data_IF_668153913780
#
_entry.id   IF_668153913780
#
_cell.length_a   1.000
_cell.length_b   1.000
_cell.length_c   1.000
_cell.angle_alpha   90.00
_cell.angle_beta   90.00
_cell.angle_gamma   90.00
#
_symmetry.space_group_name_H-M   'P 1'
#
loop_
_entity.id
_entity.type
_entity.pdbx_description
1 polymer ?
#
# COMPACT_ATOMS: atom_id res chain seq x y z
N UNK A 1 -13.99 -24.82 -3.51
CA UNK A 1 -13.04 -25.25 -2.52
C UNK A 1 -13.14 -24.47 -1.54
N UNK A 2 -12.77 -25.25 -0.53
CA UNK A 2 -12.39 -25.28 1.13
C UNK A 2 -11.07 -25.14 1.25
N UNK A 3 -10.59 -24.48 1.97
CA UNK A 3 -8.99 -24.83 2.58
C UNK A 3 -8.16 -24.59 3.58
N UNK A 4 -7.60 -25.25 3.87
CA UNK A 4 -6.25 -24.96 5.29
C UNK A 4 -5.04 -24.62 4.95
N UNK A 5 -5.03 -23.22 5.57
CA UNK A 5 -3.85 -22.73 5.95
C UNK A 5 -3.14 -22.51 7.33
N UNK A 6 -2.08 -21.89 7.11
CA UNK A 6 -1.17 -21.84 8.23
C UNK A 6 -1.75 -20.54 8.58
N UNK A 7 -1.75 -19.45 8.25
CA UNK A 7 -2.37 -18.23 8.30
C UNK A 7 -3.16 -17.28 6.85
N UNK A 8 -4.12 -16.94 7.21
CA UNK A 8 -4.53 -15.84 6.05
C UNK A 8 -4.46 -14.51 6.42
N UNK A 9 -4.44 -13.70 5.12
CA UNK A 9 -4.02 -12.45 4.93
C UNK A 9 -5.46 -11.71 4.67
N UNK A 10 -6.23 -11.08 4.74
CA UNK A 10 -7.06 -10.35 4.31
C UNK A 10 -6.64 -8.73 3.68
N UNK A 11 -6.40 -8.54 2.44
CA UNK A 11 -6.20 -7.26 1.29
C UNK A 11 -4.52 -7.65 1.02
N UNK A 12 -4.44 -7.40 -0.13
CA UNK A 12 -3.03 -7.09 -1.00
C UNK A 12 -2.57 -5.66 -0.90
N UNK A 13 -2.80 -5.07 -0.29
CA UNK A 13 -1.99 -3.70 0.15
C UNK A 13 -0.27 -3.79 0.65
N UNK A 14 0.28 -2.77 1.01
CA UNK A 14 1.65 -2.89 1.50
C UNK A 14 1.44 -3.38 2.44
N UNK A 15 0.66 -3.37 3.87
CA UNK A 15 1.25 -4.48 5.13
C UNK A 15 0.69 -5.86 4.83
N UNK A 16 -0.34 -5.77 3.92
CA UNK A 16 -0.84 -7.48 3.06
C UNK A 16 0.05 -7.99 2.81
N UNK A 17 1.11 -7.14 2.08
CA UNK A 17 2.29 -7.97 0.93
C UNK A 17 3.18 -8.29 2.01
N UNK A 18 3.58 -7.52 3.16
CA UNK A 18 4.88 -7.75 4.01
C UNK A 18 4.21 -8.41 4.93
N UNK A 19 3.49 -8.97 5.84
CA UNK A 19 2.79 -9.84 6.07
C UNK A 19 2.34 -11.23 5.73
N UNK A 20 2.10 -11.40 4.47
CA UNK A 20 1.94 -12.35 3.59
C UNK A 20 3.60 -13.14 3.27
N UNK A 21 4.22 -12.21 2.94
CA UNK A 21 5.70 -12.58 2.61
C UNK A 21 6.38 -12.89 4.07
N UNK A 22 6.27 -12.27 5.20
CA UNK A 22 6.65 -12.62 6.43
C UNK A 22 6.27 -14.04 6.66
N UNK A 23 5.16 -14.48 6.26
CA UNK A 23 4.61 -15.64 6.87
C UNK A 23 5.21 -16.66 6.06
N UNK A 24 5.09 -16.48 4.74
CA UNK A 24 5.33 -17.26 3.59
C UNK A 24 7.21 -18.09 3.50
N UNK A 25 8.23 -16.72 3.78
CA UNK A 25 9.62 -16.98 4.10
C UNK A 25 9.70 -17.98 5.32
N UNK A 26 8.91 -18.05 6.21
CA UNK A 26 9.34 -18.90 7.30
C UNK A 26 8.38 -19.86 7.11
N UNK A 27 8.17 -20.46 5.97
CA UNK A 27 7.71 -21.16 5.72
C UNK A 27 6.03 -22.20 5.37
N UNK A 28 5.30 -20.89 6.13
CA UNK A 28 4.11 -21.19 6.64
C UNK A 28 3.13 -21.31 5.09
N UNK A 29 1.85 -21.80 5.04
CA UNK A 29 1.03 -21.93 4.31
C UNK A 29 0.41 -20.89 4.11
N UNK A 30 0.12 -19.82 3.44
CA UNK A 30 -0.45 -18.41 3.11
C UNK A 30 -1.48 -18.33 2.39
N UNK A 31 -2.69 -17.83 2.52
CA UNK A 31 -3.60 -17.75 2.02
C UNK A 31 -3.81 -15.81 2.09
N UNK A 32 -3.74 -15.26 0.70
CA UNK A 32 -3.70 -13.62 0.35
C UNK A 32 -5.34 -13.89 -0.40
N UNK A 33 -6.20 -12.99 0.50
CA UNK A 33 -7.51 -12.31 0.18
C UNK A 33 -7.12 -10.97 -0.60
N UNK A 34 -7.62 -10.81 -1.62
CA UNK A 34 -8.22 -9.36 -2.03
C UNK A 34 -8.81 -9.51 -2.88
N UNK A 35 -9.93 -8.63 -2.70
CA UNK A 35 -10.79 -7.67 -3.64
C UNK A 35 -10.98 -7.64 -5.06
N UNK A 36 -9.37 -7.44 -5.46
CA UNK A 36 -9.23 -7.15 -6.93
C UNK A 36 -7.41 -7.46 -6.81
N UNK A 37 -7.16 -8.84 -8.06
CA UNK A 37 -5.47 -8.75 -7.81
C UNK A 37 -5.17 -7.53 -9.08
N UNK A 38 -5.90 -6.57 -9.26
CA UNK A 38 -5.50 -5.72 -10.14
C UNK A 38 -4.94 -4.43 -9.14
N UNK A 39 -5.19 -4.42 -8.08
CA UNK A 39 -4.87 -3.55 -6.47
C UNK A 39 -3.97 -3.86 -5.85
N UNK A 40 -3.23 -4.92 -5.89
CA UNK A 40 -1.89 -5.44 -5.36
C UNK A 40 -0.54 -4.77 -5.37
N UNK A 41 -0.26 -3.86 -3.89
CA UNK A 41 0.55 -2.85 -3.55
C UNK A 41 0.14 -1.52 -4.27
N UNK A 42 -1.52 -1.29 -4.61
CA UNK A 42 -1.89 -0.18 -5.50
C UNK A 42 -1.90 0.95 -4.70
N UNK A 43 -0.77 2.35 -5.20
CA UNK A 43 -0.41 3.42 -4.49
C UNK A 43 -1.74 4.33 -4.61
N UNK A 44 -2.54 4.23 -3.66
CA UNK A 44 -3.73 4.27 -3.96
C UNK A 44 -3.89 6.51 -3.82
N UNK A 45 -2.71 6.84 -3.29
CA UNK A 45 -2.69 8.88 -2.58
C UNK A 45 -1.60 8.69 -3.83
N UNK A 46 -0.25 8.72 -3.29
CA UNK A 46 0.77 9.62 -4.05
C UNK A 46 1.90 7.94 -4.79
N UNK A 47 2.37 8.39 -5.66
CA UNK A 47 3.20 7.37 -6.40
C UNK A 47 4.59 7.70 -6.25
N UNK A 48 4.74 7.63 -4.81
CA UNK A 48 5.61 7.42 -3.49
C UNK A 48 5.53 6.80 -2.54
N UNK A 49 7.25 6.19 -2.10
CA UNK A 49 7.23 5.50 -1.11
C UNK A 49 7.98 6.31 0.10
N UNK A 50 8.18 6.62 1.07
CA UNK A 50 8.74 6.84 2.07
C UNK A 50 8.25 7.90 2.50
N UNK A 51 8.94 9.48 3.02
CA UNK A 51 8.89 10.63 3.66
C UNK A 51 9.14 10.48 5.03
N UNK A 52 8.96 12.13 5.11
CA UNK A 52 9.11 11.95 6.81
C UNK A 52 7.93 11.14 8.14
N UNK A 53 8.60 10.56 8.80
CA UNK A 53 8.71 9.46 9.61
C UNK A 53 8.03 7.49 9.06
N UNK A 54 7.53 7.43 7.23
CA UNK A 54 7.07 6.37 6.54
C UNK A 54 8.80 5.99 6.44
N UNK A 55 9.44 6.70 5.60
CA UNK A 55 10.51 6.03 5.09
C UNK A 55 11.69 5.38 6.12
N UNK A 56 11.46 5.57 7.37
CA UNK A 56 12.52 5.26 8.31
C UNK A 56 11.46 3.55 8.48
N UNK A 57 9.89 3.85 8.79
CA UNK A 57 9.13 2.42 8.92
C UNK A 57 10.12 1.36 8.09
N UNK A 58 9.86 2.24 6.35
CA UNK A 58 10.00 1.35 4.99
C UNK A 58 11.85 0.38 5.50
N UNK A 59 12.42 1.57 6.04
CA UNK A 59 13.77 1.15 6.03
C UNK A 59 14.30 0.30 7.56
N UNK A 60 13.18 -0.06 8.40
CA UNK A 60 13.14 -0.75 9.22
C UNK A 60 12.29 -2.80 8.76
N UNK A 61 11.49 -2.24 7.80
CA UNK A 61 10.65 -3.36 7.07
C UNK A 61 12.06 -4.20 6.14
N UNK A 62 12.93 -3.25 5.83
CA UNK A 62 13.41 -3.42 4.55
C UNK A 62 14.66 -4.19 5.37
N UNK A 63 15.33 -3.85 6.58
CA UNK A 63 16.41 -4.83 7.32
C UNK A 63 16.15 -5.73 7.96
N UNK A 64 14.28 -6.11 8.11
CA UNK A 64 14.06 -7.32 8.61
C UNK A 64 13.76 -8.10 6.90
N UNK A 65 14.32 -7.69 5.97
CA UNK A 65 13.31 -8.93 4.80
C UNK A 65 12.71 -8.08 3.76
N UNK A 66 11.64 -7.06 4.41
CA UNK A 66 10.71 -6.80 3.60
C UNK A 66 10.62 -6.29 2.15
N UNK A 67 9.76 -6.33 1.07
CA UNK A 67 9.96 -6.18 -0.21
C UNK A 67 9.72 -4.75 -0.67
N UNK A 68 8.94 -3.65 0.38
CA UNK A 68 8.80 -2.58 -0.23
C UNK A 68 9.99 -1.67 -0.35
N UNK A 69 10.84 -1.50 -0.22
CA UNK A 69 12.35 -0.76 -0.15
C UNK A 69 12.47 -1.67 -1.75
N UNK A 70 12.89 -2.83 -1.74
CA UNK A 70 13.20 -3.11 -2.86
C UNK A 70 12.09 -2.81 -4.39
N UNK A 71 10.67 -3.04 -4.22
CA UNK A 71 9.65 -2.41 -5.40
C UNK A 71 9.95 -0.89 -5.27
N UNK A 72 10.06 -0.11 -4.81
CA UNK A 72 10.51 1.28 -4.88
C UNK A 72 11.67 1.61 -5.76
N UNK A 73 13.00 0.59 -5.48
CA UNK A 73 13.76 0.81 -6.64
C UNK A 73 13.38 0.12 -7.29
N UNK A 74 12.74 -0.82 -7.82
CA UNK A 74 11.99 -0.99 -9.20
C UNK A 74 11.17 0.30 -9.94
N UNK A 75 10.83 0.64 -9.38
CA UNK A 75 9.35 1.83 -10.21
C UNK A 75 11.03 2.84 -9.64
N UNK A 76 11.48 3.32 -9.57
CA UNK A 76 12.36 4.88 -9.04
C UNK A 76 11.98 5.81 -10.34
N UNK A 77 11.65 6.55 -9.95
CA UNK A 77 11.88 7.86 -11.19
C UNK A 77 12.64 9.04 -10.63
N UNK A 78 12.51 8.94 -9.11
CA UNK A 78 13.22 10.07 -8.13
C UNK A 78 13.71 9.69 -6.91
N UNK A 79 14.41 9.91 -6.56
CA UNK A 79 15.07 9.82 -4.99
C UNK A 79 15.71 10.36 -4.35
N UNK A 80 15.33 11.38 -3.18
CA UNK A 80 15.57 12.48 -1.95
C UNK A 80 15.90 11.87 -0.55
N UNK A 81 16.32 12.67 -0.15
CA UNK A 81 16.67 12.89 1.27
C UNK A 81 16.05 14.30 2.20
N UNK A 82 14.67 13.58 2.65
CA UNK A 82 14.02 15.11 3.23
C UNK A 82 14.32 15.48 4.30
N UNK A 83 14.23 16.53 5.15
CA UNK A 83 14.98 17.39 5.60
C UNK A 83 16.50 17.35 6.63
N UNK A 84 16.96 16.68 5.33
CA UNK A 84 18.54 17.58 5.17
C UNK A 84 19.09 18.25 5.98
N UNK A 85 18.32 19.45 6.05
CA UNK A 85 19.11 20.55 7.08
C UNK A 85 18.75 20.46 8.21
N UNK A 86 18.09 19.10 8.73
CA UNK A 86 17.47 19.58 10.44
C UNK A 86 18.00 18.08 10.83
N UNK A 87 18.16 17.82 12.35
CA UNK A 87 18.96 16.68 12.56
C UNK A 87 18.36 15.32 11.89
N UNK A 88 19.44 14.14 12.35
CA UNK A 88 19.31 13.24 11.72
C UNK A 88 18.06 11.95 11.94
N UNK A 89 17.39 12.51 13.08
CA UNK A 89 16.17 11.91 13.61
C UNK A 89 15.10 11.87 12.16
N UNK A 90 15.12 13.18 11.96
CA UNK A 90 14.11 13.47 11.17
C UNK A 90 14.58 13.46 9.26
N UNK A 91 15.93 13.06 9.11
CA UNK A 91 15.98 12.67 7.52
C UNK A 91 15.47 11.38 7.58
N UNK A 92 15.07 11.69 6.29
CA UNK A 92 13.76 10.75 5.53
C UNK A 92 14.08 10.46 4.12
N UNK A 93 14.40 9.07 3.48
CA UNK A 93 14.24 8.84 2.39
C UNK A 93 12.87 9.14 1.67
N UNK A 94 12.76 9.73 0.61
CA UNK A 94 11.47 9.36 -0.32
C UNK A 94 11.73 9.56 -1.64
N UNK A 95 11.40 7.76 -2.36
CA UNK A 95 11.13 7.69 -3.65
C UNK A 95 10.16 7.91 -4.23
N UNK A 96 9.94 9.18 -5.38
CA UNK A 96 8.89 9.44 -6.48
C UNK A 96 8.84 7.61 -7.31
N UNK A 97 7.77 6.92 -7.72
CA UNK A 97 7.48 5.70 -8.24
C UNK A 97 6.97 5.37 -9.60
N UNK A 98 7.19 5.33 -10.64
CA UNK A 98 5.93 4.68 -11.14
C UNK A 98 5.09 3.86 -10.44
N UNK A 99 4.14 3.76 -10.48
CA UNK A 99 2.84 2.87 -9.42
C UNK A 99 2.38 1.68 -10.53
N UNK A 100 3.03 1.67 -11.47
CA UNK A 100 2.62 0.28 -12.51
C UNK A 100 2.97 -0.39 -12.28
N UNK A 101 4.99 0.09 -12.70
CA UNK A 101 5.67 -0.80 -12.33
C UNK A 101 6.00 -0.88 -10.97
N UNK A 102 5.69 -0.32 -10.04
CA UNK A 102 5.45 -1.09 -8.61
C UNK A 102 4.21 -2.23 -8.58
N UNK A 103 3.11 -1.84 -8.57
CA UNK A 103 2.19 -2.49 -8.72
C UNK A 103 2.62 -4.26 -9.40
N UNK A 104 3.01 -4.20 -10.25
CA UNK A 104 3.26 -4.88 -11.60
C UNK A 104 4.38 -6.02 -10.72
N UNK A 105 5.82 -5.52 -10.25
CA UNK A 105 6.48 -6.21 -9.31
C UNK A 105 5.70 -6.70 -8.07
N UNK A 106 5.09 -6.00 -7.19
CA UNK A 106 4.97 -6.69 -6.27
C UNK A 106 3.46 -7.60 -6.43
N UNK A 107 2.78 -7.77 -7.63
CA UNK A 107 2.02 -8.32 -8.00
C UNK A 107 2.99 -9.51 -8.14
N UNK A 108 4.08 -9.59 -8.99
CA UNK A 108 5.24 -10.84 -9.46
C UNK A 108 5.45 -11.20 -8.30
N UNK A 109 5.83 -10.48 -7.38
CA UNK A 109 7.02 -11.39 -6.20
C UNK A 109 5.62 -12.50 -5.57
N UNK A 110 4.46 -11.83 -4.97
CA UNK A 110 3.61 -12.56 -4.75
C UNK A 110 2.64 -13.67 -5.39
N UNK A 111 2.95 -13.52 -6.71
CA UNK A 111 2.34 -15.03 -7.37
C UNK A 111 3.51 -15.77 -7.56
N UNK A 112 5.28 -15.37 -7.38
CA UNK A 112 5.69 -16.51 -7.88
C UNK A 112 6.79 -16.94 -6.10
N UNK A 113 5.77 -16.59 -5.19
CA UNK A 113 6.12 -16.94 -3.91
C UNK A 113 5.40 -18.21 -3.18
N UNK A 114 6.28 -19.67 -3.35
CA UNK A 114 5.76 -21.01 -3.71
C UNK A 114 4.72 -21.63 -2.06
N UNK A 115 5.37 -20.60 -1.20
CA UNK A 115 3.96 -20.90 -0.20
C UNK A 115 2.93 -19.87 0.19
N UNK A 116 2.56 -19.06 -1.02
CA UNK A 116 1.47 -18.00 -1.00
C UNK A 116 0.30 -18.71 -2.05
N UNK A 117 -0.78 -18.60 -1.93
CA UNK A 117 -1.90 -19.13 -2.75
C UNK A 117 -2.53 -17.39 -2.57
N UNK A 118 -2.85 -16.80 -3.79
CA UNK A 118 -3.31 -15.84 -3.89
C UNK A 118 -4.23 -15.86 -4.66
N UNK A 119 -5.82 -15.28 -4.02
CA UNK A 119 -6.95 -15.39 -4.33
C UNK A 119 -7.81 -14.01 -4.71
N UNK A 120 -8.60 -14.10 -5.76
CA UNK A 120 -9.26 -12.63 -6.06
C UNK A 120 -10.89 -13.21 -4.97
N UNK A 121 -10.86 -12.63 -3.75
CA UNK A 121 -12.57 -12.52 -2.97
C UNK A 121 -12.39 -11.22 -2.14
N UNK A 122 -13.52 -11.49 -1.54
CA UNK A 122 -13.91 -10.17 -0.41
C UNK A 122 -13.94 -10.80 0.69
N UNK A 123 -13.48 -11.01 2.07
CA UNK A 123 -13.68 -11.36 3.25
C UNK A 123 -14.61 -10.95 3.74
N UNK A 124 -15.63 -11.57 4.00
CA UNK A 124 -16.98 -10.80 4.76
C UNK A 124 -16.86 -11.52 6.46
N UNK A 125 -16.53 -12.53 6.59
CA UNK A 125 -17.01 -12.89 7.77
C UNK A 125 -15.80 -13.65 8.15
N UNK A 126 -14.92 -13.20 9.66
CA UNK A 126 -14.04 -14.14 10.98
C UNK A 126 -14.41 -14.75 11.48
N UNK A 127 -14.42 -16.36 11.22
CA UNK A 127 -14.80 -17.40 11.93
C UNK A 127 -14.36 -17.57 13.08
N UNK A 128 -14.63 -17.98 14.34
CA UNK A 128 -14.24 -18.23 15.36
C UNK A 128 -14.31 -19.89 15.99
N UNK A 129 -13.74 -20.39 16.88
CA UNK A 129 -14.09 -21.61 17.70
C UNK A 129 -13.99 -21.36 19.01
N UNK A 130 -15.09 -20.66 19.64
CA UNK A 130 -15.12 -20.34 21.37
C UNK A 130 -14.30 -18.51 21.15
N UNK A 131 -13.01 -18.54 21.75
CA UNK A 131 -12.28 -16.87 21.84
C UNK A 131 -11.34 -17.35 20.75
N UNK A 132 -10.97 -18.26 20.04
CA UNK A 132 -9.90 -18.50 19.09
C UNK A 132 -10.56 -18.44 17.51
N UNK A 133 -9.69 -17.12 16.49
CA UNK A 133 -10.11 -17.97 15.29
C UNK A 133 -9.82 -18.84 14.46
N UNK A 134 -10.73 -19.14 13.86
CA UNK A 134 -10.64 -20.43 12.83
C UNK A 134 -10.54 -20.18 11.41
N UNK A 135 -10.76 -19.59 11.12
CA UNK A 135 -10.91 -18.85 9.35
C UNK A 135 -12.03 -17.76 9.48
N UNK A 136 -12.02 -17.75 7.87
CA UNK A 136 -12.97 -16.22 6.86
C UNK A 136 -13.60 -17.15 5.92
N UNK A 137 -14.77 -16.22 5.99
CA UNK A 137 -15.77 -16.47 4.96
C UNK A 137 -16.14 -16.01 3.86
N UNK A 138 -15.74 -15.73 2.85
CA UNK A 138 -15.64 -15.08 1.36
C UNK A 138 -17.38 -14.33 1.08
N UNK A 139 -17.37 -13.28 0.14
CA UNK A 139 -18.58 -13.16 -0.23
C UNK A 139 -19.34 -14.16 -0.99
N UNK A 140 -18.17 -14.90 -1.31
CA UNK A 140 -18.96 -16.42 -2.71
C UNK A 140 -19.16 -17.20 -1.98
N UNK A 141 -19.13 -17.38 -0.49
CA UNK A 141 -19.42 -18.36 0.40
C UNK A 141 -18.55 -19.73 0.62
N UNK A 142 -17.25 -19.76 0.13
CA UNK A 142 -16.04 -20.14 -0.10
C UNK A 142 -15.62 -19.99 2.23
N UNK A 143 -15.27 -20.91 2.33
CA UNK A 143 -14.66 -20.73 3.36
C UNK A 143 -13.08 -21.26 3.49
N UNK A 144 -12.11 -20.75 4.55
CA UNK A 144 -10.84 -21.03 4.18
C UNK A 144 -10.66 -21.25 5.83
N UNK A 145 -9.96 -22.26 6.14
CA UNK A 145 -9.02 -21.98 7.84
C UNK A 145 -8.15 -21.88 8.17
N UNK A 146 -7.71 -21.16 9.33
CA UNK A 146 -6.50 -21.19 9.56
C UNK A 146 -6.45 -20.77 10.81
N UNK A 147 -5.65 -21.29 11.69
CA UNK A 147 -5.49 -20.39 13.11
C UNK A 147 -5.12 -18.85 13.40
N UNK A 148 -4.27 -18.42 12.57
CA UNK A 148 -4.12 -16.80 12.33
C UNK A 148 -4.48 -16.25 11.03
N UNK A 149 -5.36 -15.03 11.20
CA UNK A 149 -6.00 -14.40 10.15
C UNK A 149 -5.38 -12.96 10.18
N UNK A 150 -4.60 -12.31 9.82
CA UNK A 150 -4.50 -10.66 9.34
C UNK A 150 -5.15 -10.39 8.85
N UNK A 151 -5.63 -8.86 9.27
CA UNK A 151 -6.38 -8.07 8.82
C UNK A 151 -5.98 -6.98 8.22
N UNK A 152 -5.79 -6.77 6.47
CA UNK A 152 -4.71 -5.60 6.20
C UNK A 152 -6.13 -4.93 5.22
N UNK A 153 -7.29 -4.49 5.38
CA UNK A 153 -8.13 -3.97 4.68
C UNK A 153 -7.88 -3.02 4.17
N UNK A 154 -6.97 -1.67 4.83
CA UNK A 154 -6.61 -0.65 4.22
C UNK A 154 -7.40 0.64 4.03
N UNK A 155 -7.45 0.93 2.84
CA UNK A 155 -8.61 2.33 2.47
C UNK A 155 -9.65 1.19 1.84
N UNK A 156 -9.99 0.44 1.35
CA UNK A 156 -11.10 -0.20 0.67
C UNK A 156 -12.13 -0.75 2.16
N UNK A 157 -12.41 -0.62 3.39
CA UNK A 157 -13.34 -1.47 4.04
C UNK A 157 -14.44 -0.10 4.18
N UNK A 158 -15.12 -0.67 3.58
CA UNK A 158 -16.66 0.56 3.71
C UNK A 158 -16.34 1.59 3.15
N UNK A 159 -15.19 1.95 1.71
CA UNK A 159 -14.73 3.21 1.88
C UNK A 159 -15.89 3.88 0.85
N UNK A 160 -15.33 5.06 0.63
CA UNK A 160 -16.32 5.96 -0.17
C UNK A 160 -15.23 7.09 -1.05
N UNK A 161 -15.21 7.31 -2.51
CA UNK A 161 -14.49 8.48 -2.81
C UNK A 161 -15.10 9.39 -3.02
N UNK A 162 -14.84 10.56 -2.60
CA UNK A 162 -15.24 12.24 -2.48
C UNK A 162 -14.68 13.02 -3.39
N UNK A 163 -15.00 13.46 -4.37
CA UNK A 163 -15.19 14.58 -5.63
C UNK A 163 -15.89 15.46 -5.48
N UNK A 164 -15.69 16.51 -4.88
CA UNK A 164 -16.42 17.72 -4.82
C UNK A 164 -17.53 17.29 -3.79
N UNK A 165 -18.85 17.55 -4.25
CA UNK A 165 -19.80 17.19 -3.23
C UNK A 165 -20.50 15.98 -3.76
N UNK A 166 -19.64 14.85 -4.69
CA UNK A 166 -20.39 13.87 -4.57
C UNK A 166 -19.47 12.86 -3.83
N UNK A 167 -20.32 12.00 -3.68
CA UNK A 167 -19.85 10.53 -2.58
C UNK A 167 -20.54 9.59 -3.76
N UNK A 168 -19.60 8.79 -3.87
CA UNK A 168 -19.28 7.06 -4.47
C UNK A 168 -18.70 6.07 -4.03
N UNK A 169 -19.64 4.97 -3.39
CA UNK A 169 -19.59 3.56 -2.51
C UNK A 169 -18.85 2.96 -3.04
N UNK A 170 -17.23 3.49 -3.56
CA UNK A 170 -16.44 2.85 -4.24
C UNK A 170 -14.89 2.55 -3.22
N UNK A 171 -13.72 2.04 -3.59
CA UNK A 171 -12.40 1.99 -3.13
C UNK A 171 -11.96 3.21 -4.46
N UNK A 172 -10.45 3.11 -4.25
CA UNK A 172 -9.51 4.39 -4.63
C UNK A 172 -9.64 3.72 -6.13
N UNK A 173 -9.38 4.44 -7.30
CA UNK A 173 -9.40 4.31 -8.37
C UNK A 173 -10.35 3.47 -9.22
N UNK A 174 -11.44 3.35 -8.76
CA UNK A 174 -13.03 2.55 -9.11
C UNK A 174 -13.64 1.48 -9.10
N UNK A 175 -12.11 0.99 -8.47
CA UNK A 175 -12.16 -0.30 -7.68
C UNK A 175 -13.32 -1.16 -6.87
N UNK A 176 -13.46 -2.05 -6.43
CA UNK A 176 -14.51 -2.54 -5.13
C UNK A 176 -13.72 -1.68 -3.66
N UNK A 177 -15.21 -1.49 -3.29
CA UNK A 177 -15.43 -1.53 -1.94
C UNK A 177 -15.60 -3.05 -1.13
N UNK A 178 -14.68 -3.03 -0.19
CA UNK A 178 -15.03 -4.02 1.21
C UNK A 178 -16.13 -4.12 1.82
N UNK A 179 -17.43 -4.40 2.02
CA UNK A 179 -18.36 -4.29 2.35
C UNK A 179 -18.81 -4.85 3.76
N UNK A 180 -18.65 -6.18 3.48
CA UNK A 180 -18.89 -7.35 4.88
C UNK A 180 -17.97 -7.75 6.11
N UNK A 181 -16.95 -7.01 5.71
CA UNK A 181 -16.19 -7.50 7.36
C UNK A 181 -15.94 -6.39 8.45
N UNK A 182 -16.32 -5.49 8.25
CA UNK A 182 -16.85 -4.23 9.28
C UNK A 182 -17.87 -4.68 10.51
N UNK A 183 -19.09 -5.49 9.65
CA UNK A 183 -20.10 -6.16 10.71
C UNK A 183 -19.21 -7.75 11.58
N UNK A 184 -18.08 -7.98 11.14
CA UNK A 184 -17.45 -9.22 11.57
C UNK A 184 -16.93 -8.85 12.82
N UNK A 185 -16.33 -7.84 12.75
CA UNK A 185 -15.31 -7.37 13.26
C UNK A 185 -15.72 -6.17 14.69
N UNK A 186 -17.47 -5.82 14.01
CA UNK A 186 -17.77 -5.13 15.67
C UNK A 186 -18.24 -6.21 16.33
N UNK A 187 -19.00 -7.49 15.64
CA UNK A 187 -19.01 -8.51 16.85
C UNK A 187 -18.36 -9.30 17.87
N UNK A 188 -17.09 -9.05 17.08
CA UNK A 188 -15.98 -9.39 17.75
C UNK A 188 -15.52 -8.40 18.99
N UNK A 189 -16.22 -7.65 18.88
CA UNK A 189 -15.76 -5.82 20.06
C UNK A 189 -14.87 -5.60 19.38
N UNK A 190 -14.18 -5.36 18.11
CA UNK A 190 -13.19 -4.31 17.75
C UNK A 190 -13.79 -3.42 17.60
N UNK A 191 -13.72 -1.68 18.07
CA UNK A 191 -14.03 -0.95 17.54
C UNK A 191 -13.40 -0.40 15.96
N UNK A 192 -14.39 0.36 15.25
CA UNK A 192 -14.08 0.80 14.14
C UNK A 192 -14.33 2.33 13.79
N UNK A 193 -13.30 2.87 13.20
CA UNK A 193 -13.39 4.34 13.18
C UNK A 193 -13.68 4.73 11.92
N UNK A 194 -13.81 5.74 11.36
CA UNK A 194 -14.11 6.12 9.92
C UNK A 194 -12.82 7.17 9.53
N UNK A 195 -11.55 7.19 8.89
CA UNK A 195 -10.73 7.99 8.99
C UNK A 195 -10.93 9.12 7.35
N UNK A 196 -10.21 9.80 7.21
CA UNK A 196 -10.24 10.64 6.09
C UNK A 196 -8.69 10.77 4.99
N UNK A 197 -8.73 10.49 4.08
CA UNK A 197 -7.22 10.70 3.42
C UNK A 197 -7.10 11.64 2.48
N UNK A 198 -6.65 12.55 1.88
CA UNK A 198 -6.55 12.98 0.45
C UNK A 198 -6.12 12.89 -0.22
N UNK A 199 -6.17 12.88 -1.30
CA UNK A 199 -5.77 12.42 -2.69
C UNK A 199 -5.49 13.89 -3.33
N UNK A 200 -4.10 14.26 -4.12
CA UNK A 200 -4.10 15.28 -5.22
C UNK A 200 -4.47 15.40 -6.30
N UNK A 201 -5.28 16.03 -6.59
CA UNK A 201 -5.82 16.59 -8.69
C UNK A 201 -4.38 16.01 -8.65
N UNK A 202 -5.53 15.25 -9.93
CA UNK A 202 -4.75 14.76 -11.29
C UNK A 202 -4.85 15.94 -12.46
N UNK A 203 -4.14 16.31 -12.99
CA UNK A 203 -4.23 17.60 -14.04
C UNK A 203 -2.88 17.17 -14.97
N UNK A 204 -4.12 17.34 -16.43
CA UNK A 204 -3.58 17.08 -17.52
C UNK A 204 -2.02 18.11 -17.97
N UNK A 205 -0.80 17.59 -18.00
CA UNK A 205 0.36 18.01 -17.88
C UNK A 205 0.87 19.33 -19.07
N UNK A 206 -0.21 19.54 -20.05
CA UNK A 206 -0.04 20.42 -20.81
C UNK A 206 -1.10 21.90 -20.23
N UNK A 207 -1.60 21.42 -19.20
CA UNK A 207 -2.40 22.36 -18.21
C UNK A 207 -1.53 22.89 -17.26
N UNK A 208 -0.08 22.79 -16.95
CA UNK A 208 0.79 22.87 -15.93
C UNK A 208 1.96 24.14 -16.60
N UNK A 209 1.60 25.24 -16.09
CA UNK A 209 2.51 26.15 -16.24
C UNK A 209 4.07 26.07 -16.05
N UNK A 210 5.00 24.96 -16.36
CA UNK A 210 6.13 24.66 -15.63
C UNK A 210 7.05 26.30 -15.58
N UNK A 211 7.33 27.31 -16.07
CA UNK A 211 7.74 28.45 -15.87
C UNK A 211 7.58 28.89 -14.63
N UNK A 212 6.47 28.73 -13.83
CA UNK A 212 6.07 29.28 -12.36
C UNK A 212 6.71 27.89 -11.27
N UNK A 213 7.89 26.87 -11.73
CA UNK A 213 7.69 26.82 -10.68
C UNK A 213 9.01 25.80 -10.82
N UNK A 214 9.57 25.65 -10.01
CA UNK A 214 10.99 25.30 -9.38
C UNK A 214 11.26 23.55 -9.71
N UNK A 215 12.09 23.64 -10.54
CA UNK A 215 13.01 21.94 -10.86
C UNK A 215 13.43 21.62 -9.68
N UNK A 216 13.15 20.54 -9.56
CA UNK A 216 13.57 19.81 -8.62
C UNK A 216 14.05 18.36 -8.91
N UNK A 217 15.49 18.03 -9.15
CA UNK A 217 16.16 16.79 -9.24
C UNK A 217 16.33 15.75 -8.19
N UNK A 218 16.38 14.68 -8.96
CA UNK A 218 16.73 13.46 -7.82
C UNK A 218 18.16 14.07 -7.05
N UNK A 219 18.79 13.65 -5.96
CA UNK A 219 19.73 14.02 -5.15
C UNK A 219 20.74 12.75 -5.37
N UNK A 220 21.85 13.49 -6.12
CA UNK A 220 23.41 12.56 -6.49
C UNK A 220 23.69 12.14 -5.05
N UNK A 221 24.36 10.83 -5.41
CA UNK A 221 24.92 9.68 -4.29
C UNK A 221 23.98 9.15 -3.54
N UNK A 222 22.30 9.23 -3.95
CA UNK A 222 21.56 8.56 -3.37
C UNK A 222 21.67 7.40 -4.51
N UNK A 223 21.01 6.10 -4.29
CA UNK A 223 21.39 4.78 -5.71
C UNK A 223 20.75 4.15 -5.48
N UNK A 224 19.26 3.96 -3.89
CA UNK A 224 18.32 2.81 -4.23
C UNK A 224 17.89 3.26 -2.60
N UNK A 225 16.71 2.84 -2.24
CA UNK A 225 16.26 3.06 -1.32
C UNK A 225 16.41 2.04 -0.57
N UNK A 226 16.30 0.87 -1.01
CA UNK A 226 16.28 -0.62 -0.20
C UNK A 226 18.49 -0.91 0.45
N UNK A 227 18.45 -1.00 1.23
CA UNK A 227 19.80 -1.59 1.26
C UNK A 227 20.44 -3.04 0.44
N UNK A 228 18.96 -4.11 0.56
CA UNK A 228 19.07 -5.16 -0.69
C UNK A 228 19.39 -5.00 -1.72
N UNK A 229 18.97 -3.52 -2.41
CA UNK A 229 19.37 -3.10 -4.02
C UNK A 229 21.01 -2.89 -4.23
N UNK A 230 21.01 -3.39 -5.05
CA UNK A 230 22.32 -2.76 -5.70
C UNK A 230 21.82 -1.30 -6.35
N UNK A 231 23.48 -0.49 -7.03
CA UNK A 231 22.34 0.60 -7.20
C UNK A 231 21.74 1.10 -8.59
N UNK A 232 20.64 1.56 -8.42
CA UNK A 232 19.51 1.89 -8.80
C UNK A 232 19.57 3.24 -10.07
N UNK A 233 19.78 3.40 -11.13
CA UNK A 233 19.90 4.72 -12.13
C UNK A 233 18.17 4.92 -12.07
N UNK A 234 17.57 6.12 -10.82
CA UNK A 234 16.39 6.79 -11.30
C UNK A 234 16.46 6.94 -12.94
N UNK A 235 14.81 6.92 -13.56
CA UNK A 235 14.55 7.49 -14.74
C UNK A 235 14.58 8.78 -14.47
N UNK A 236 14.75 9.75 -15.65
CA UNK A 236 15.33 10.92 -15.71
C UNK A 236 14.39 12.36 -15.50
N UNK A 237 12.76 11.29 -15.07
CA UNK A 237 11.88 12.27 -14.61
C UNK A 237 12.36 13.24 -13.24
N UNK A 238 11.85 14.45 -14.32
CA UNK A 238 12.21 15.62 -13.16
C UNK A 238 10.92 15.95 -12.24
N UNK A 239 10.84 16.35 -11.24
CA UNK A 239 9.58 16.56 -9.70
C UNK A 239 9.86 18.56 -10.40
N UNK A 240 8.88 19.02 -9.95
CA UNK A 240 8.38 20.56 -9.85
C UNK A 240 8.08 20.89 -9.22
N UNK A 241 8.31 21.92 -7.94
CA UNK A 241 7.95 22.21 -6.65
C UNK A 241 7.18 23.67 -6.96
N UNK A 242 5.65 23.47 -6.57
CA UNK A 242 5.16 25.00 -6.62
C UNK A 242 4.80 25.21 -4.87
N UNK A 243 4.39 26.70 -4.77
CA UNK A 243 4.22 27.06 -3.70
C UNK A 243 2.80 27.42 -3.52
N UNK A 244 1.87 27.75 -2.93
CA UNK A 244 0.70 27.68 -1.68
C UNK A 244 1.12 29.40 -1.63
N UNK A 245 0.06 30.38 -1.85
CA UNK A 245 0.13 31.41 -1.34
C UNK A 245 -1.35 32.03 -0.62
N UNK A 246 -1.60 33.23 -0.53
CA UNK A 246 -2.72 33.76 0.92
C UNK A 246 -4.26 33.37 -0.17
N UNK A 247 -3.77 33.74 -1.45
CA UNK A 247 -5.18 33.60 -2.55
C UNK A 247 -5.36 32.19 -2.60
N UNK A 248 -4.51 31.65 -2.54
CA UNK A 248 -4.75 29.27 -2.62
C UNK A 248 -5.59 29.15 -1.39
N UNK A 249 -5.14 29.70 -0.25
CA UNK A 249 -5.69 29.56 1.13
C UNK A 249 -7.15 29.84 1.34
N UNK A 250 -7.67 31.05 0.70
CA UNK A 250 -8.60 31.47 0.54
C UNK A 250 -9.61 30.63 -0.15
N UNK A 251 -9.68 30.20 -1.18
CA UNK A 251 -10.37 28.90 -1.70
C UNK A 251 -10.69 27.76 -0.72
#
# INVERSE_FOLDING_TARGET
MNGTYDGIVIGAGHAGIEAALALARTGMKTLVLSVSLDNIGWLACNPSIGGTAKGHLVREVDALGGEMGVAADKGLTCLRMLNSSKGPAVRSLRAQVDKYAYHAYMKSVLENEKNITLRQGEAVELLTDGDRISGVTTAFGLTYNAPVVVVCSGVYLGSDIIVGSVILPQGPAGFPRANGLTRSLLALGIEVRRFKTGTPARVHKDSVDFSKLTVQYGEEGLYSFSALSKKVKATAETCWLGYTNERTHEI
#
